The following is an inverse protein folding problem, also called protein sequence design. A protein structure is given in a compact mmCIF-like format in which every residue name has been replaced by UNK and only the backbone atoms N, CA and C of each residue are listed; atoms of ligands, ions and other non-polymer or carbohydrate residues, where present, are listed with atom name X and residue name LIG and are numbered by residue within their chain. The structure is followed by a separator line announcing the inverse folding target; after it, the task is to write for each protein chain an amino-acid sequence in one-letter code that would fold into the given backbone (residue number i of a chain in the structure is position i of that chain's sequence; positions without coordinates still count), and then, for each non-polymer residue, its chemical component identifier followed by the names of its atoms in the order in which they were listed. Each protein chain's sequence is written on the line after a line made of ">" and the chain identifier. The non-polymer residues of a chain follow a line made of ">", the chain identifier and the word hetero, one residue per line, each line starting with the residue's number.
data_IF_935400757991
#
_entry.id   IF_935400757991
#
_cell.length_a   1.000
_cell.length_b   1.000
_cell.length_c   1.000
_cell.angle_alpha   90.00
_cell.angle_beta   90.00
_cell.angle_gamma   90.00
#
_symmetry.space_group_name_H-M   'P 1'
#
loop_
_entity.id
_entity.type
_entity.pdbx_description
1 polymer ?
#
# COMPACT_ATOMS: atom_id res chain seq x y z
N UNK A 1 8.95 21.95 -6.33
CA UNK A 1 9.81 20.25 -6.73
C UNK A 1 9.20 19.75 -7.58
N UNK A 2 9.98 19.10 -8.26
CA UNK A 2 8.78 17.83 -9.59
C UNK A 2 8.98 16.81 -8.68
N UNK A 3 7.75 16.43 -8.82
CA UNK A 3 6.90 15.54 -7.89
C UNK A 3 7.93 14.03 -8.19
N UNK A 4 8.36 13.82 -9.26
CA UNK A 4 8.87 13.00 -10.25
C UNK A 4 9.96 11.80 -9.85
N UNK A 5 10.69 12.06 -8.80
CA UNK A 5 11.60 11.25 -8.01
C UNK A 5 11.84 10.61 -6.80
N UNK A 6 10.37 10.78 -6.23
CA UNK A 6 10.76 10.06 -4.78
C UNK A 6 9.78 9.49 -4.61
N UNK A 7 9.33 9.12 -3.43
CA UNK A 7 8.19 8.33 -2.30
C UNK A 7 7.41 9.54 -2.01
N UNK A 8 6.21 9.59 -2.10
CA UNK A 8 5.61 10.92 -1.26
C UNK A 8 5.57 10.18 0.37
N UNK A 9 5.59 8.91 0.55
CA UNK A 9 5.44 8.74 1.99
C UNK A 9 6.69 8.60 2.65
N UNK A 10 7.27 7.59 2.00
CA UNK A 10 8.88 7.53 2.79
C UNK A 10 10.01 8.86 2.46
N UNK A 11 9.85 9.62 1.43
CA UNK A 11 10.99 10.79 1.25
C UNK A 11 12.01 10.37 0.31
N UNK A 12 11.97 9.06 -0.38
CA UNK A 12 13.35 8.14 -0.69
C UNK A 12 13.16 8.61 -2.31
N UNK A 13 14.47 9.28 -2.78
CA UNK A 13 14.54 9.41 -4.16
C UNK A 13 14.86 8.72 -4.58
N UNK A 14 14.30 8.51 -6.10
CA UNK A 14 14.73 7.53 -7.05
C UNK A 14 16.67 7.83 -7.57
N UNK A 15 17.24 6.36 -7.16
CA UNK A 15 18.88 5.58 -7.22
C UNK A 15 18.64 5.40 -5.61
N UNK A 16 17.91 5.71 -4.73
CA UNK A 16 18.10 5.20 -3.17
C UNK A 16 16.90 4.02 -3.03
N UNK A 17 15.90 3.89 -4.15
CA UNK A 17 14.61 3.35 -3.96
C UNK A 17 14.82 2.48 -4.87
N UNK A 18 14.90 1.02 -5.06
CA UNK A 18 14.67 -0.17 -6.24
C UNK A 18 14.45 0.71 -7.27
N UNK A 19 13.18 0.77 -7.10
CA UNK A 19 11.89 1.24 -7.80
C UNK A 19 10.45 2.27 -7.18
N UNK A 20 10.34 3.31 -8.01
CA UNK A 20 9.42 4.22 -7.92
C UNK A 20 8.05 3.80 -9.17
N UNK A 21 7.03 3.64 -8.47
CA UNK A 21 5.47 3.44 -9.11
C UNK A 21 4.82 4.49 -8.69
N UNK A 22 3.94 4.65 -9.86
CA UNK A 22 3.04 5.91 -10.01
C UNK A 22 1.84 5.89 -8.90
N UNK A 23 1.38 6.65 -8.25
CA UNK A 23 0.32 6.82 -7.82
C UNK A 23 -0.76 7.95 -8.16
N UNK A 24 -1.63 7.23 -8.91
CA UNK A 24 -2.97 7.88 -9.24
C UNK A 24 -4.11 8.33 -8.73
N UNK A 25 -4.81 9.47 -9.07
CA UNK A 25 -5.80 10.27 -7.96
C UNK A 25 -6.84 9.13 -8.30
N UNK A 26 -7.41 8.76 -7.22
CA UNK A 26 -8.58 7.37 -7.56
C UNK A 26 -9.96 8.01 -7.77
N UNK A 27 -9.84 9.46 -7.82
CA UNK A 27 -11.06 10.09 -8.77
C UNK A 27 -10.92 10.48 -10.01
N UNK A 28 -10.03 10.76 -10.23
CA UNK A 28 -9.57 10.96 -11.44
C UNK A 28 -8.53 10.09 -11.97
N UNK A 29 -7.97 9.16 -12.96
CA UNK A 29 -7.36 7.69 -13.13
C UNK A 29 -6.80 8.40 -13.98
N UNK A 30 -6.35 9.47 -14.47
CA UNK A 30 -5.50 10.26 -15.53
C UNK A 30 -4.52 10.92 -15.05
N UNK A 31 -4.59 11.48 -13.67
CA UNK A 31 -4.25 12.07 -12.72
C UNK A 31 -3.10 11.58 -11.83
N UNK A 32 -2.18 12.10 -12.05
CA UNK A 32 -0.68 11.82 -11.68
C UNK A 32 -0.41 12.30 -9.72
N UNK A 33 -0.52 11.53 -8.89
CA UNK A 33 -0.64 12.40 -7.57
C UNK A 33 1.08 12.48 -7.08
N UNK A 34 1.97 11.05 -7.67
CA UNK A 34 3.21 11.08 -7.29
C UNK A 34 3.60 10.03 -7.17
N UNK A 35 4.78 8.96 -6.44
CA UNK A 35 5.46 8.02 -6.51
C UNK A 35 5.22 7.64 -5.14
N UNK A 36 5.24 5.71 -5.55
CA UNK A 36 5.40 5.18 -4.07
C UNK A 36 7.33 4.02 -4.40
N UNK A 37 7.90 3.96 -3.08
CA UNK A 37 8.48 3.16 -3.13
C UNK A 37 8.49 1.71 -2.98
N UNK A 38 9.25 0.98 -3.18
CA UNK A 38 9.27 -0.56 -3.18
C UNK A 38 9.03 -1.36 -1.19
N UNK A 39 9.75 -0.44 -0.11
CA UNK A 39 9.67 -0.51 1.09
C UNK A 39 8.35 0.10 1.46
N UNK A 40 7.65 0.96 1.04
CA UNK A 40 6.32 1.37 1.03
C UNK A 40 5.18 0.74 0.60
N UNK A 41 5.42 0.16 -0.43
CA UNK A 41 4.51 -1.11 -0.81
C UNK A 41 4.76 -2.44 -0.09
N UNK A 42 5.56 -3.31 0.31
CA UNK A 42 5.52 -4.52 1.16
C UNK A 42 5.06 -4.18 2.47
N UNK A 43 5.39 -2.56 3.30
CA UNK A 43 4.93 -2.24 4.03
C UNK A 43 3.19 -1.84 4.10
N UNK A 44 2.93 -1.46 3.13
CA UNK A 44 0.94 -1.82 3.09
C UNK A 44 0.98 -2.92 2.43
N UNK A 45 1.08 -3.87 1.95
CA UNK A 45 0.86 -5.28 1.38
C UNK A 45 0.39 -6.00 2.75
N UNK A 46 2.14 -6.15 3.93
CA UNK A 46 2.09 -6.69 4.91
C UNK A 46 1.11 -6.75 5.95
N UNK A 47 0.87 -5.27 6.11
CA UNK A 47 -0.51 -4.75 7.13
C UNK A 47 -1.78 -5.45 6.15
N UNK A 48 -2.20 -5.30 5.16
CA UNK A 48 -3.38 -5.95 5.10
C UNK A 48 -3.47 -7.10 5.07
N UNK A 49 -2.24 -7.98 4.62
CA UNK A 49 -2.20 -9.73 4.77
C UNK A 49 -2.51 -9.89 6.35
N UNK A 50 -2.06 -8.78 7.03
CA UNK A 50 -2.42 -9.68 8.87
C UNK A 50 -3.85 -9.01 9.14
N UNK A 51 -4.48 -7.68 8.64
CA UNK A 51 -5.87 -7.53 9.11
C UNK A 51 -6.89 -8.60 7.83
N UNK A 52 -6.43 -9.14 7.21
CA UNK A 52 -7.20 -9.83 6.19
C UNK A 52 -6.91 -11.46 7.17
N UNK A 53 -6.07 -11.87 7.60
CA UNK A 53 -5.96 -12.79 8.32
C UNK A 53 -6.91 -13.43 9.47
N UNK A 54 -6.76 -11.48 10.50
CA UNK A 54 -7.36 -11.63 11.23
C UNK A 54 -9.00 -11.24 11.38
N UNK A 55 -9.50 -10.73 10.03
CA UNK A 55 -10.81 -10.90 10.15
C UNK A 55 -11.12 -12.77 9.65
N UNK A 56 -10.32 -13.11 8.72
CA UNK A 56 -10.90 -14.53 8.76
C UNK A 56 -10.80 -15.73 9.77
N UNK A 57 -10.27 -15.37 10.60
CA UNK A 57 -9.38 -16.11 11.99
C UNK A 57 -11.39 -15.43 12.72
N UNK A 58 -11.78 -14.30 12.44
CA UNK A 58 -12.60 -13.72 13.15
C UNK A 58 -14.39 -14.32 12.63
N UNK A 59 -14.77 -14.80 11.53
CA UNK A 59 -15.62 -15.20 10.84
C UNK A 59 -15.53 -16.10 10.90
N UNK A 60 -14.28 -17.36 11.51
CA UNK A 60 -14.34 -18.82 11.78
C UNK A 60 -14.62 -19.05 12.86
N UNK A 61 -14.26 -18.12 14.11
CA UNK A 61 -14.77 -17.99 15.24
C UNK A 61 -16.13 -17.61 15.68
N UNK A 62 -17.03 -16.71 14.87
CA UNK A 62 -18.38 -16.75 14.14
C UNK A 62 -19.28 -17.92 14.31
N UNK A 63 -18.44 -18.43 13.21
CA UNK A 63 -19.25 -19.58 12.68
C UNK A 63 -19.37 -21.30 13.38
N UNK A 64 -18.12 -21.33 14.29
CA UNK A 64 -18.26 -21.95 15.42
C UNK A 64 -18.62 -21.87 17.06
N UNK A 65 -19.51 -20.49 17.09
CA UNK A 65 -19.88 -20.47 17.91
C UNK A 65 -21.78 -20.38 18.04
N UNK A 66 -21.82 -20.35 16.86
CA UNK A 66 -23.20 -20.87 16.23
C UNK A 66 -23.77 -22.53 15.89
N UNK A 67 -22.93 -23.04 16.05
CA UNK A 67 -23.17 -24.95 16.18
C UNK A 67 -23.26 -25.24 17.71
#
# INVERSE_FOLDING_TARGET
>A
MNPENYCLYCQVRKGQAKWLKPIYDWRDPDKLVGYYCEKHYAGVYSFEMKQKAAYEAYQANIKKGSQ
#
